data_IF_011503778776
#
_entry.id   IF_011503778776
#
_cell.length_a   1.000
_cell.length_b   1.000
_cell.length_c   1.000
_cell.angle_alpha   90.00
_cell.angle_beta   90.00
_cell.angle_gamma   90.00
#
_symmetry.space_group_name_H-M   'P 1'
#
loop_
_entity.id
_entity.type
_entity.pdbx_description
1 polymer ?
#
# COMPACT_ATOMS: atom_id res chain seq x y z
N UNK A 1 -34.35 -34.84 23.50
CA UNK A 1 -32.97 -35.16 21.78
C UNK A 1 -33.67 -34.72 20.77
N UNK A 2 -32.41 -34.40 19.76
CA UNK A 2 -33.10 -33.34 18.69
C UNK A 2 -32.65 -31.74 19.02
N UNK A 3 -32.34 -31.11 17.99
CA UNK A 3 -30.93 -31.28 17.59
C UNK A 3 -30.61 -29.78 16.87
N UNK A 4 -29.31 -29.50 16.89
CA UNK A 4 -28.86 -28.41 15.62
C UNK A 4 -29.22 -26.99 15.70
N UNK A 5 -28.59 -26.07 16.71
CA UNK A 5 -28.20 -25.33 16.39
C UNK A 5 -27.27 -25.17 15.18
N UNK A 6 -28.07 -24.98 13.94
CA UNK A 6 -26.99 -24.84 12.83
C UNK A 6 -26.91 -23.50 12.73
N UNK A 7 -25.77 -23.01 13.56
CA UNK A 7 -25.14 -21.74 13.08
C UNK A 7 -24.01 -21.87 12.24
N UNK A 8 -24.93 -22.05 10.76
CA UNK A 8 -24.09 -22.57 9.37
C UNK A 8 -24.74 -21.40 8.87
N UNK A 9 -23.02 -21.07 7.85
CA UNK A 9 -22.97 -19.51 7.26
C UNK A 9 -23.98 -18.34 7.48
N UNK A 10 -22.73 -16.68 7.60
CA UNK A 10 -22.97 -16.24 6.96
C UNK A 10 -21.41 -15.67 6.73
N UNK A 11 -20.77 -16.45 6.57
CA UNK A 11 -19.27 -15.45 6.26
C UNK A 11 -19.55 -15.10 5.62
N UNK A 12 -19.70 -13.62 5.30
CA UNK A 12 -19.88 -12.85 4.00
C UNK A 12 -18.25 -12.72 3.61
N UNK A 13 -18.16 -13.21 2.50
CA UNK A 13 -17.04 -13.21 1.78
C UNK A 13 -17.78 -12.14 1.03
N UNK A 14 -16.49 -10.94 1.48
CA UNK A 14 -15.93 -9.49 1.34
C UNK A 14 -14.78 -9.66 -0.05
N UNK A 15 -15.42 -10.59 -1.11
CA UNK A 15 -14.84 -10.99 -1.83
C UNK A 15 -14.99 -10.06 -3.21
N UNK A 16 -14.46 -8.68 -3.08
CA UNK A 16 -14.00 -7.96 -4.29
C UNK A 16 -14.83 -7.51 -5.42
N UNK A 17 -16.00 -6.93 -4.77
CA UNK A 17 -16.65 -6.72 -5.73
C UNK A 17 -15.91 -4.40 -6.17
N UNK A 18 -14.83 -4.75 -6.62
CA UNK A 18 -14.11 -3.98 -7.39
C UNK A 18 -15.11 -3.77 -9.00
N UNK A 19 -15.99 -3.68 -8.92
CA UNK A 19 -17.09 -3.36 -9.77
C UNK A 19 -16.45 -2.15 -10.19
N UNK A 20 -16.22 -2.10 -11.78
CA UNK A 20 -15.34 -1.33 -12.59
C UNK A 20 -15.70 0.39 -12.48
N UNK A 21 -16.46 1.03 -11.64
CA UNK A 21 -16.39 2.14 -11.77
C UNK A 21 -15.21 2.73 -12.27
N UNK A 22 -15.71 3.12 -13.53
CA UNK A 22 -14.31 3.84 -14.25
C UNK A 22 -14.11 5.17 -13.75
N UNK A 23 -13.81 5.33 -12.30
CA UNK A 23 -13.23 6.11 -11.70
C UNK A 23 -11.64 6.85 -11.99
N UNK A 24 -11.96 8.41 -12.65
CA UNK A 24 -10.35 8.71 -12.66
C UNK A 24 -9.36 8.09 -11.52
N UNK A 25 -8.15 7.79 -12.23
CA UNK A 25 -6.83 6.73 -11.77
C UNK A 25 -6.64 8.30 -10.82
N UNK A 26 -7.10 7.65 -8.93
CA UNK A 26 -6.15 8.36 -7.92
C UNK A 26 -5.00 9.41 -8.43
N UNK A 27 -4.45 10.48 -8.13
CA UNK A 27 -3.31 11.30 -8.23
C UNK A 27 -2.43 10.43 -7.47
N UNK A 28 -1.03 11.12 -7.40
CA UNK A 28 0.38 10.74 -6.63
C UNK A 28 -0.07 11.09 -5.37
N UNK A 29 -0.43 12.77 -5.11
CA UNK A 29 -1.14 13.99 -4.15
C UNK A 29 -2.41 13.02 -3.23
N UNK A 30 -2.85 12.27 -3.93
CA UNK A 30 -4.44 11.78 -2.91
C UNK A 30 -3.46 10.57 -2.04
N UNK A 31 -2.80 9.60 -2.70
CA UNK A 31 -2.08 8.79 -2.23
C UNK A 31 -0.73 9.14 -0.92
N UNK A 32 -0.40 10.37 -1.53
CA UNK A 32 0.59 11.00 -0.38
C UNK A 32 -0.04 11.34 0.87
N UNK A 33 -1.33 11.78 0.62
CA UNK A 33 -2.33 11.91 1.98
C UNK A 33 -2.04 11.16 2.87
N UNK A 34 -1.44 11.37 4.37
CA UNK A 34 -1.50 10.26 5.61
C UNK A 34 -2.81 9.69 5.81
N UNK A 35 -3.64 10.13 5.53
CA UNK A 35 -5.91 9.97 5.78
C UNK A 35 -5.56 8.50 4.74
N UNK A 36 -5.11 8.52 3.35
CA UNK A 36 -5.34 7.59 2.58
C UNK A 36 -4.09 6.51 2.55
N UNK A 37 -3.34 6.15 3.56
CA UNK A 37 -1.95 5.54 4.06
C UNK A 37 -2.67 3.86 3.58
N UNK A 38 -3.92 3.41 4.50
CA UNK A 38 -4.17 1.78 4.50
C UNK A 38 -4.38 1.99 2.43
N UNK A 39 -5.21 2.74 2.06
CA UNK A 39 -5.58 2.46 0.67
C UNK A 39 -4.00 2.60 -0.04
N UNK A 40 -3.33 3.41 0.13
CA UNK A 40 -2.29 3.23 -0.76
C UNK A 40 -1.63 1.75 -0.42
N UNK A 41 -1.43 1.28 0.77
CA UNK A 41 -0.79 -0.03 1.08
C UNK A 41 -1.61 -1.13 0.11
N UNK A 42 -3.33 -1.37 0.29
CA UNK A 42 -4.13 -1.85 -0.08
C UNK A 42 -3.84 -1.96 -1.97
N UNK A 43 -3.77 -0.35 -1.99
CA UNK A 43 -3.57 -0.52 -3.70
C UNK A 43 -2.23 -1.26 -4.07
N UNK A 44 -1.15 -1.39 -3.49
CA UNK A 44 0.02 -1.78 -4.20
C UNK A 44 0.54 -3.14 -3.76
N UNK A 45 -0.38 -3.55 -2.42
CA UNK A 45 -0.50 -5.34 -2.64
C UNK A 45 -1.29 -5.39 -3.46
N UNK A 46 -2.71 -5.18 -4.54
CA UNK A 46 -3.03 -5.67 -5.46
C UNK A 46 -2.33 -5.16 -6.63
N UNK A 47 -1.76 -4.19 -7.25
CA UNK A 47 -0.83 -3.90 -8.31
C UNK A 47 0.29 -4.85 -8.50
N UNK A 48 0.84 -5.54 -6.75
CA UNK A 48 1.92 -6.32 -7.05
C UNK A 48 1.65 -8.28 -7.31
N UNK A 49 0.34 -8.39 -7.71
CA UNK A 49 -0.09 -9.56 -8.28
C UNK A 49 -0.05 -9.58 -9.62
N UNK A 50 0.11 -8.45 -10.39
CA UNK A 50 0.80 -8.47 -12.35
C UNK A 50 1.93 -7.37 -12.10
N UNK A 51 3.03 -8.05 -12.27
CA UNK A 51 4.33 -7.44 -12.25
C UNK A 51 4.20 -6.53 -13.86
N UNK A 52 3.26 -6.35 -14.82
CA UNK A 52 3.27 -5.35 -15.59
C UNK A 52 2.27 -4.50 -15.18
N UNK A 53 1.53 -4.23 -13.91
CA UNK A 53 0.24 -2.78 -13.54
C UNK A 53 1.23 -1.97 -13.50
N UNK A 54 2.10 -1.30 -13.34
CA UNK A 54 3.13 0.03 -12.84
C UNK A 54 3.08 0.44 -14.32
N UNK A 55 3.38 -0.12 -15.99
CA UNK A 55 3.24 0.15 -16.63
C UNK A 55 1.66 0.06 -17.49
N UNK A 56 0.65 -0.87 -17.04
CA UNK A 56 -0.58 -0.70 -17.89
C UNK A 56 -1.26 -0.01 -17.11
N UNK A 57 -1.17 0.25 -15.70
CA UNK A 57 -2.10 0.57 -15.14
C UNK A 57 -1.89 2.02 -14.32
N UNK A 58 -2.49 3.56 -14.71
CA UNK A 58 -1.86 4.60 -14.28
C UNK A 58 -1.97 4.59 -12.47
N UNK A 59 -3.06 4.44 -11.97
CA UNK A 59 -3.31 4.31 -10.83
C UNK A 59 -2.09 3.52 -9.91
N UNK A 60 -1.94 2.00 -9.97
CA UNK A 60 -0.76 1.71 -9.82
C UNK A 60 1.06 2.14 -9.80
N UNK A 61 0.99 2.69 -11.44
CA UNK A 61 2.32 3.93 -11.25
C UNK A 61 1.60 5.01 -10.22
N UNK A 62 1.07 5.55 -10.19
CA UNK A 62 0.64 6.82 -9.10
C UNK A 62 0.96 6.11 -7.82
N UNK A 63 0.42 4.86 -7.09
CA UNK A 63 0.08 4.15 -5.77
C UNK A 63 2.00 3.90 -5.82
N UNK A 64 3.02 3.18 -6.57
CA UNK A 64 4.15 2.93 -6.51
C UNK A 64 4.82 4.18 -6.46
N UNK A 65 4.74 5.31 -7.20
CA UNK A 65 5.27 6.36 -7.19
C UNK A 65 5.28 6.90 -5.76
N UNK A 66 3.96 7.35 -5.10
CA UNK A 66 3.66 7.82 -3.53
C UNK A 66 4.60 6.83 -2.57
N UNK A 67 4.24 5.36 -2.71
CA UNK A 67 5.38 4.44 -1.87
C UNK A 67 6.87 4.89 -2.24
N UNK A 68 7.39 4.77 -3.11
CA UNK A 68 9.01 5.09 -3.71
C UNK A 68 9.42 6.55 -2.92
N UNK A 69 8.16 7.47 -2.88
CA UNK A 69 8.26 8.70 -2.01
C UNK A 69 8.70 8.97 -0.85
N UNK A 70 7.74 8.23 -0.12
CA UNK A 70 7.53 8.40 1.31
C UNK A 70 9.13 6.95 1.81
N UNK A 71 9.24 6.28 0.79
CA UNK A 71 10.57 5.19 1.42
C UNK A 71 11.77 6.38 1.22
N UNK A 72 11.75 6.73 0.04
CA UNK A 72 13.26 7.89 0.27
C UNK A 72 12.72 8.81 1.29
N UNK A 73 11.70 9.51 1.72
CA UNK A 73 11.47 10.65 2.89
C UNK A 73 12.31 10.15 3.67
N UNK A 74 11.89 8.60 4.48
CA UNK A 74 12.60 8.33 5.42
C UNK A 74 13.59 7.98 5.43
N UNK A 75 14.32 7.38 4.04
CA UNK A 75 15.99 7.32 4.25
C UNK A 75 16.70 9.00 4.53
N UNK A 76 16.17 9.94 4.10
CA UNK A 76 16.66 11.41 4.07
C UNK A 76 16.44 11.29 5.62
N UNK A 77 15.19 11.38 6.53
CA UNK A 77 15.35 11.40 7.73
C UNK A 77 16.05 10.36 8.72
N UNK A 78 16.14 9.59 8.05
CA UNK A 78 17.33 8.38 8.48
C UNK A 78 18.77 8.78 8.19
N UNK A 79 19.22 9.97 7.68
CA UNK A 79 20.60 9.93 7.64
C UNK A 79 21.48 10.43 9.21
N UNK A 80 22.38 8.74 8.90
CA UNK A 80 23.20 8.44 10.06
C UNK A 80 23.96 9.69 10.55
N UNK A 81 23.45 10.95 11.85
CA UNK A 81 24.38 11.74 12.41
C UNK A 81 25.67 11.66 12.13
N UNK A 82 26.46 12.64 11.92
CA UNK A 82 27.56 13.09 11.62
C UNK A 82 28.39 12.37 12.91
N UNK A 83 27.85 12.40 13.97
CA UNK A 83 28.54 11.75 15.24
C UNK A 83 28.35 10.12 15.21
N UNK A 84 27.41 9.14 14.62
CA UNK A 84 27.05 7.55 14.03
C UNK A 84 28.57 7.50 13.38
N UNK A 85 28.61 8.07 12.00
CA UNK A 85 29.50 8.23 11.23
C UNK A 85 31.04 8.38 11.85
N UNK A 86 31.02 9.52 12.58
CA UNK A 86 32.34 9.61 13.08
C UNK A 86 32.84 8.22 14.16
N UNK A 87 32.41 7.19 14.59
CA UNK A 87 32.24 6.66 15.57
C UNK A 87 32.74 5.36 14.55
N UNK A 88 32.47 5.41 13.28
CA UNK A 88 32.49 4.11 12.26
C UNK A 88 34.03 4.43 11.79
N UNK A 89 33.88 5.46 11.83
CA UNK A 89 35.79 6.48 10.62
C UNK A 89 36.65 6.39 11.50
N UNK A 90 36.37 6.52 13.10
CA UNK A 90 37.77 6.57 13.74
C UNK A 90 38.32 5.75 14.04
N UNK A 91 38.28 4.22 13.82
CA UNK A 91 38.42 3.12 14.13
C UNK A 91 39.76 2.60 14.11
#
# INVERSE_FOLDING_TARGET
MKNLIKLGLLSVVTAGVFSACSSEPKSVEYYKDPKNAQELEEKVKECKKDPESELKDKECFNAYKAQYSKSLEKLQNTKITDEEVKKFFNR
#
